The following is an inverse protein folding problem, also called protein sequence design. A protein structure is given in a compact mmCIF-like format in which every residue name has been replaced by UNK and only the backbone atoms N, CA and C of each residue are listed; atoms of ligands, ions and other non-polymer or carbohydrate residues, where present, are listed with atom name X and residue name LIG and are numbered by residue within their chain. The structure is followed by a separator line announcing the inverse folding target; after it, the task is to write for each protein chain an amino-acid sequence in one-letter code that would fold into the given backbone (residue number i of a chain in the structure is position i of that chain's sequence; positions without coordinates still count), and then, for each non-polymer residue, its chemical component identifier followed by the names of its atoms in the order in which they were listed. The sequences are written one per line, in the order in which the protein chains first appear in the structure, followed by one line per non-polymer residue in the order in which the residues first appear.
data_IF_873772473287
#
_entry.id   IF_873772473287
#
_cell.length_a   1.000
_cell.length_b   1.000
_cell.length_c   1.000
_cell.angle_alpha   90.00
_cell.angle_beta   90.00
_cell.angle_gamma   90.00
#
_symmetry.space_group_name_H-M   'P 1'
#
loop_
_entity.id
_entity.type
_entity.pdbx_description
1 polymer ?
#
# COMPACT_ATOMS: atom_id res chain seq x y z
N UNK A 1 -2.84 74.93 -12.83
CA UNK A 1 -2.71 73.80 -13.02
C UNK A 1 -1.07 73.29 -13.20
N UNK A 2 -0.05 73.40 -12.36
CA UNK A 2 1.49 73.15 -12.51
C UNK A 2 1.44 71.32 -12.97
N UNK A 3 1.81 71.26 -13.55
CA UNK A 3 2.44 69.41 -14.62
C UNK A 3 3.65 69.67 -13.73
N UNK A 4 3.51 67.56 -12.79
CA UNK A 4 4.76 67.76 -11.95
C UNK A 4 5.69 66.96 -13.42
N UNK A 5 7.11 67.43 -13.35
CA UNK A 5 8.11 66.41 -13.99
C UNK A 5 8.28 65.46 -14.11
N UNK A 6 8.31 64.07 -15.14
CA UNK A 6 8.97 62.79 -15.08
C UNK A 6 9.50 62.48 -14.40
N UNK A 7 9.95 61.53 -13.43
CA UNK A 7 11.56 61.05 -13.03
C UNK A 7 12.08 60.35 -14.13
N UNK A 8 13.33 60.45 -13.58
CA UNK A 8 14.62 59.81 -14.33
C UNK A 8 14.70 58.26 -13.75
N UNK A 9 15.31 56.94 -15.25
CA UNK A 9 15.33 55.76 -15.16
C UNK A 9 16.68 55.76 -14.10
N UNK A 10 15.91 54.35 -13.33
CA UNK A 10 16.91 53.76 -12.33
C UNK A 10 18.12 53.24 -13.00
N UNK A 11 19.43 53.21 -12.53
CA UNK A 11 20.56 52.34 -13.29
C UNK A 11 19.96 50.59 -13.10
N UNK A 12 20.89 49.96 -13.96
CA UNK A 12 20.62 48.72 -13.89
C UNK A 12 21.63 48.32 -12.82
N UNK A 13 21.21 46.80 -11.66
CA UNK A 13 21.83 46.71 -10.73
C UNK A 13 22.80 45.73 -11.18
N UNK A 14 24.27 45.40 -10.72
CA UNK A 14 24.86 44.43 -10.77
C UNK A 14 24.81 42.91 -10.73
N UNK A 15 24.90 41.97 -11.59
CA UNK A 15 24.59 40.88 -11.91
C UNK A 15 25.73 40.05 -10.89
N UNK A 16 24.92 39.65 -9.85
CA UNK A 16 25.93 39.11 -8.86
C UNK A 16 26.47 37.62 -9.63
N UNK A 17 27.80 37.03 -9.18
CA UNK A 17 28.24 35.77 -9.91
C UNK A 17 27.80 34.64 -9.20
N UNK A 18 27.16 33.59 -10.04
CA UNK A 18 27.18 32.16 -9.22
C UNK A 18 27.76 31.55 -8.51
N UNK A 19 27.96 31.54 -7.50
CA UNK A 19 28.94 30.67 -6.46
C UNK A 19 28.93 29.02 -7.27
N UNK A 20 30.31 28.70 -7.61
CA UNK A 20 31.32 27.29 -8.47
C UNK A 20 30.44 26.15 -7.43
N UNK A 21 29.92 25.32 -8.27
CA UNK A 21 29.70 23.89 -7.72
C UNK A 21 30.34 23.83 -6.81
N UNK A 22 30.08 23.42 -6.27
CA UNK A 22 30.62 22.34 -4.68
C UNK A 22 30.38 21.17 -5.57
N UNK A 23 31.85 20.00 -5.66
CA UNK A 23 31.46 18.79 -6.11
C UNK A 23 30.62 17.71 -5.13
N UNK A 24 29.66 17.17 -5.32
CA UNK A 24 29.16 16.31 -4.64
C UNK A 24 30.18 15.13 -4.26
N UNK A 25 30.03 14.37 -3.25
CA UNK A 25 31.09 13.51 -2.77
C UNK A 25 30.50 12.30 -3.35
N UNK A 26 31.62 11.23 -3.61
CA UNK A 26 30.79 9.48 -4.09
C UNK A 26 29.94 9.25 -3.36
N UNK A 27 28.92 8.90 -3.65
CA UNK A 27 27.83 7.47 -3.05
C UNK A 27 28.00 6.67 -3.26
N UNK A 28 28.61 5.65 -2.80
CA UNK A 28 28.44 4.12 -2.82
C UNK A 28 27.07 3.69 -2.58
N UNK A 29 26.58 3.45 -4.01
CA UNK A 29 24.86 2.66 -3.74
C UNK A 29 24.85 1.91 -2.58
N UNK A 30 24.09 1.79 -1.36
CA UNK A 30 23.36 0.57 -0.70
C UNK A 30 22.77 -0.41 -1.23
N UNK A 31 23.99 -1.42 -1.65
CA UNK A 31 23.63 -3.00 -2.24
C UNK A 31 22.29 -3.20 -1.02
N UNK A 32 21.19 -3.09 -1.09
CA UNK A 32 19.89 -4.09 -0.10
C UNK A 32 20.35 -5.83 -0.78
N UNK A 33 20.50 -6.68 -0.04
CA UNK A 33 20.45 -7.88 0.45
C UNK A 33 19.37 -8.42 -0.58
N UNK A 34 19.07 -8.72 -1.83
CA UNK A 34 18.18 -9.12 -2.22
C UNK A 34 17.82 -10.70 -2.39
N UNK A 35 17.85 -11.29 -1.38
CA UNK A 35 17.61 -12.71 -0.86
C UNK A 35 15.98 -13.33 -0.37
N UNK A 36 15.19 -12.37 -0.31
CA UNK A 36 14.07 -13.05 0.00
C UNK A 36 13.21 -13.41 -1.47
N UNK A 37 13.24 -12.67 -2.25
CA UNK A 37 12.57 -13.15 -3.52
C UNK A 37 12.74 -14.60 -4.27
N UNK A 38 14.30 -15.44 -4.00
CA UNK A 38 14.68 -16.73 -4.42
C UNK A 38 13.66 -17.82 -3.86
N UNK A 39 13.74 -17.08 -2.47
CA UNK A 39 12.99 -18.34 -1.41
C UNK A 39 11.18 -18.38 -2.02
N UNK A 40 10.98 -17.30 -1.86
CA UNK A 40 9.75 -17.14 -2.80
C UNK A 40 9.22 -17.62 -3.83
N UNK A 41 10.00 -17.36 -5.11
CA UNK A 41 10.29 -17.90 -6.21
C UNK A 41 10.33 -19.99 -6.01
N UNK A 42 10.84 -20.62 -4.96
CA UNK A 42 11.48 -21.86 -5.01
C UNK A 42 9.93 -22.80 -4.40
N UNK A 43 9.04 -22.00 -3.09
CA UNK A 43 8.04 -22.13 -2.56
C UNK A 43 7.29 -22.46 -3.78
N UNK A 44 6.74 -20.51 -4.27
CA UNK A 44 5.82 -20.99 -6.16
C UNK A 44 6.28 -22.41 -6.64
N UNK A 45 7.28 -23.01 -7.24
CA UNK A 45 7.43 -23.93 -8.49
C UNK A 45 7.50 -25.13 -7.59
N UNK A 46 7.56 -25.58 -6.13
CA UNK A 46 7.06 -26.87 -5.56
C UNK A 46 5.53 -26.64 -4.99
N UNK A 47 4.62 -25.26 -4.94
CA UNK A 47 3.18 -25.64 -4.77
C UNK A 47 2.99 -25.91 -6.77
N UNK A 48 3.30 -24.99 -6.90
CA UNK A 48 2.56 -25.69 -8.53
C UNK A 48 2.98 -26.87 -8.97
N UNK A 49 4.00 -27.98 -8.72
CA UNK A 49 4.18 -28.82 -8.96
C UNK A 49 3.51 -29.61 -8.35
N UNK A 50 3.01 -29.92 -7.05
CA UNK A 50 2.15 -30.69 -6.43
C UNK A 50 0.80 -30.29 -6.72
N UNK A 51 0.33 -29.08 -7.55
CA UNK A 51 -0.74 -29.32 -8.14
C UNK A 51 -1.00 -30.12 -9.16
N UNK A 52 0.07 -29.65 -10.12
CA UNK A 52 -0.30 -30.60 -11.17
C UNK A 52 0.00 -32.09 -11.33
N UNK A 53 0.72 -32.49 -10.15
CA UNK A 53 0.40 -33.97 -9.49
C UNK A 53 -0.94 -34.54 -9.24
N UNK A 54 -1.41 -33.54 -8.41
CA UNK A 54 -2.89 -33.81 -8.07
C UNK A 54 -3.88 -33.39 -9.27
N UNK A 55 -3.57 -33.07 -9.83
CA UNK A 55 -4.52 -32.80 -11.27
C UNK A 55 -4.28 -33.93 -11.93
N UNK A 56 -3.26 -34.30 -12.24
CA UNK A 56 -2.95 -35.13 -13.28
C UNK A 56 -3.42 -36.72 -12.44
N UNK A 57 -3.38 -37.03 -10.76
CA UNK A 57 -4.01 -37.83 -10.86
C UNK A 57 -5.64 -37.81 -10.49
N UNK A 58 -5.96 -36.58 -10.38
CA UNK A 58 -7.55 -36.76 -9.95
C UNK A 58 -8.37 -37.05 -12.09
N UNK A 59 -7.43 -36.10 -13.20
CA UNK A 59 -8.13 -36.79 -14.14
C UNK A 59 -7.63 -38.13 -15.13
N UNK A 60 -6.27 -38.48 -14.35
CA UNK A 60 -6.08 -40.35 -14.41
C UNK A 60 -7.58 -41.13 -13.56
N UNK A 61 -8.14 -40.43 -12.77
CA UNK A 61 -9.51 -41.13 -11.90
C UNK A 61 -10.67 -40.75 -12.59
N UNK A 62 -10.53 -39.81 -13.24
CA UNK A 62 -11.90 -38.99 -14.32
C UNK A 62 -11.63 -40.55 -15.74
N UNK A 63 -10.43 -40.35 -16.04
CA UNK A 63 -10.51 -41.58 -17.16
C UNK A 63 -10.38 -42.47 -17.16
N UNK A 64 -10.24 -43.06 -15.96
CA UNK A 64 -10.98 -44.37 -15.77
C UNK A 64 -12.02 -44.79 -14.89
N UNK A 65 -13.05 -43.83 -14.36
CA UNK A 65 -14.36 -43.70 -14.05
C UNK A 65 -14.82 -43.64 -15.66
N UNK A 66 -14.71 -42.68 -16.41
CA UNK A 66 -14.99 -42.75 -17.55
C UNK A 66 -15.55 -43.93 -18.74
N UNK A 67 -14.81 -44.78 -18.13
CA UNK A 67 -14.85 -46.25 -19.10
C UNK A 67 -16.34 -47.16 -18.50
N UNK A 68 -17.27 -46.71 -18.06
CA UNK A 68 -18.01 -47.53 -17.52
C UNK A 68 -19.41 -46.87 -17.41
N UNK A 69 -19.90 -45.26 -18.00
CA UNK A 69 -20.44 -44.34 -17.68
C UNK A 69 -21.22 -44.05 -19.19
N UNK A 70 -21.72 -44.32 -19.90
CA UNK A 70 -22.08 -43.92 -20.91
C UNK A 70 -23.87 -42.95 -20.32
N UNK A 71 -23.59 -41.69 -20.32
CA UNK A 71 -25.21 -41.45 -19.84
C UNK A 71 -25.34 -40.21 -18.78
N UNK A 72 -24.74 -38.54 -18.99
CA UNK A 72 -25.37 -38.19 -17.98
C UNK A 72 -24.76 -36.40 -18.05
N UNK A 73 -25.44 -35.68 -18.52
CA UNK A 73 -25.74 -34.52 -18.68
C UNK A 73 -25.62 -33.59 -17.26
N UNK A 74 -25.19 -32.83 -16.88
CA UNK A 74 -25.24 -32.29 -15.58
C UNK A 74 -24.42 -31.28 -15.25
N UNK A 75 -24.49 -29.89 -15.63
CA UNK A 75 -23.63 -28.82 -14.98
C UNK A 75 -22.36 -28.53 -14.35
N UNK A 76 -21.28 -28.41 -15.60
CA UNK A 76 -20.05 -27.87 -14.72
C UNK A 76 -20.16 -26.66 -13.78
N UNK A 77 -20.08 -26.92 -12.70
CA UNK A 77 -19.88 -25.43 -12.13
C UNK A 77 -18.71 -24.61 -12.23
N UNK A 78 -18.99 -23.20 -12.92
CA UNK A 78 -18.40 -22.44 -13.52
C UNK A 78 -17.36 -21.99 -12.69
N UNK A 79 -15.98 -23.07 -12.76
CA UNK A 79 -14.84 -22.02 -12.11
C UNK A 79 -14.93 -20.75 -12.34
N UNK A 80 -15.60 -19.88 -11.04
CA UNK A 80 -15.27 -18.37 -11.21
C UNK A 80 -13.46 -17.93 -11.32
N UNK A 81 -13.23 -18.15 -12.83
CA UNK A 81 -12.01 -17.64 -12.93
C UNK A 81 -11.80 -16.25 -11.78
N UNK A 82 -10.79 -16.94 -10.98
CA UNK A 82 -10.42 -15.49 -9.83
C UNK A 82 -9.62 -14.53 -11.20
N UNK A 83 -10.66 -13.55 -11.86
CA UNK A 83 -9.89 -13.07 -13.00
C UNK A 83 -8.42 -12.45 -12.12
N UNK A 84 -7.38 -12.32 -12.58
CA UNK A 84 -6.01 -12.21 -12.31
C UNK A 84 -6.09 -10.51 -12.24
N UNK A 85 -6.30 -10.52 -11.57
CA UNK A 85 -6.62 -8.87 -10.73
C UNK A 85 -5.06 -7.79 -11.17
N UNK A 86 -4.97 -7.31 -12.05
CA UNK A 86 -3.81 -6.76 -13.13
C UNK A 86 -3.05 -5.88 -11.24
N UNK A 87 -1.71 -6.62 -11.89
CA UNK A 87 -0.90 -6.16 -10.56
C UNK A 87 -1.35 -4.86 -10.21
N UNK A 88 -1.58 -4.04 -9.29
CA UNK A 88 -2.17 -2.96 -9.63
C UNK A 88 -0.80 -2.39 -8.85
N UNK A 89 -0.72 -0.84 -9.24
CA UNK A 89 0.20 -0.15 -9.13
C UNK A 89 0.44 0.31 -7.92
N UNK A 90 1.41 -0.70 -6.89
CA UNK A 90 2.16 -0.07 -5.42
C UNK A 90 2.53 1.12 -4.65
N UNK A 91 2.20 1.61 -3.48
CA UNK A 91 2.72 3.05 -3.27
C UNK A 91 2.74 2.71 -1.63
N UNK A 92 3.91 3.37 -1.27
CA UNK A 92 4.02 3.76 -0.13
C UNK A 92 2.85 4.94 0.62
N UNK A 93 2.23 4.35 1.36
CA UNK A 93 1.64 5.58 2.33
C UNK A 93 1.87 5.60 3.36
N UNK A 94 2.18 7.14 4.12
CA UNK A 94 1.78 7.52 4.93
C UNK A 94 0.68 7.11 5.88
N UNK A 95 -0.12 6.77 7.30
CA UNK A 95 -1.07 6.77 7.45
C UNK A 95 -0.88 7.16 8.85
N UNK A 96 -1.89 8.04 9.45
CA UNK A 96 -2.38 8.44 10.93
C UNK A 96 -3.01 7.23 11.92
N UNK A 97 -2.66 6.43 12.43
CA UNK A 97 -3.35 5.16 13.66
C UNK A 97 -3.99 6.44 14.84
N UNK A 98 -5.23 6.29 14.80
CA UNK A 98 -5.46 7.16 16.46
C UNK A 98 -5.07 6.57 17.46
N UNK A 99 -4.86 5.13 17.79
CA UNK A 99 -4.50 3.99 18.56
C UNK A 99 -2.44 4.02 18.37
N UNK A 100 -1.58 4.97 19.16
CA UNK A 100 -0.26 4.34 19.11
C UNK A 100 0.15 3.18 19.60
N UNK A 101 -0.90 2.73 20.76
CA UNK A 101 -0.20 1.38 21.79
C UNK A 101 -0.64 0.15 20.55
N UNK A 102 -1.35 -0.14 19.77
CA UNK A 102 -1.94 -1.08 19.09
C UNK A 102 -0.33 -0.81 17.89
N UNK A 103 -0.37 0.85 17.12
CA UNK A 103 1.06 0.85 16.42
C UNK A 103 2.47 0.28 17.01
N UNK A 104 2.70 0.16 17.67
CA UNK A 104 3.33 -0.11 18.87
C UNK A 104 3.97 -2.08 18.66
N UNK A 105 2.92 -2.58 18.38
CA UNK A 105 3.03 -3.62 18.32
C UNK A 105 3.14 -4.12 16.80
N UNK A 106 2.87 -3.46 15.96
CA UNK A 106 3.37 -3.79 14.52
C UNK A 106 4.48 -3.96 13.86
N UNK A 107 4.51 -4.55 13.29
CA UNK A 107 6.08 -5.13 12.29
C UNK A 107 5.79 -4.81 10.93
N UNK A 108 7.22 -4.00 10.74
CA UNK A 108 7.65 -4.13 8.87
C UNK A 108 7.01 -5.81 8.58
N UNK A 109 6.18 -5.62 7.60
CA UNK A 109 5.69 -7.27 7.36
C UNK A 109 4.69 -7.45 7.33
N UNK A 110 3.86 -7.23 8.11
CA UNK A 110 2.36 -7.28 9.07
C UNK A 110 1.46 -7.22 7.80
N UNK A 111 -0.03 -7.57 7.98
CA UNK A 111 -0.95 -7.74 7.17
C UNK A 111 -1.88 -6.35 7.97
N UNK A 112 -2.06 -5.64 7.66
CA UNK A 112 -3.32 -5.00 8.67
C UNK A 112 -4.85 -4.57 7.79
N UNK A 113 -6.25 -4.88 7.96
CA UNK A 113 -6.96 -3.98 7.80
C UNK A 113 -7.40 -2.62 8.39
N UNK A 114 -7.13 -1.54 7.68
CA UNK A 114 -7.87 -0.24 8.26
C UNK A 114 -9.05 0.37 8.39
N UNK A 115 -9.95 0.55 9.44
CA UNK A 115 -11.06 0.62 9.31
C UNK A 115 -11.13 2.45 9.84
N UNK A 116 -11.77 3.16 9.37
CA UNK A 116 -12.50 5.01 9.66
C UNK A 116 -13.92 4.52 10.23
N UNK A 117 -13.61 5.20 11.36
CA UNK A 117 -14.79 5.72 11.92
C UNK A 117 -14.94 7.18 11.86
N UNK A 118 -16.13 7.71 11.53
CA UNK A 118 -15.96 9.27 11.87
C UNK A 118 -16.26 9.72 13.08
N UNK A 119 -15.28 10.80 13.17
CA UNK A 119 -15.77 11.75 14.36
C UNK A 119 -16.94 12.24 14.90
N UNK A 120 -17.65 11.38 15.49
CA UNK A 120 -18.93 12.17 15.75
C UNK A 120 -19.29 12.98 17.43
N UNK A 121 -19.07 14.00 17.60
CA UNK A 121 -18.99 14.11 19.04
C UNK A 121 -20.20 13.91 19.99
N UNK A 122 -21.64 13.67 19.11
CA UNK A 122 -22.75 13.75 19.84
C UNK A 122 -23.25 12.43 19.98
N UNK A 123 -22.27 11.38 20.10
CA UNK A 123 -22.19 9.49 20.96
C UNK A 123 -23.40 8.85 19.51
N UNK A 124 -23.74 9.58 18.54
CA UNK A 124 -24.44 8.50 17.54
C UNK A 124 -23.71 8.05 16.87
N UNK A 125 -23.61 6.41 17.07
CA UNK A 125 -22.63 5.56 16.66
C UNK A 125 -22.41 5.49 15.32
N UNK A 126 -21.57 6.37 14.74
CA UNK A 126 -21.09 6.83 13.18
C UNK A 126 -20.17 5.27 12.73
N UNK A 127 -21.00 4.90 11.86
CA UNK A 127 -20.98 3.09 10.93
C UNK A 127 -19.24 3.30 10.67
N UNK A 128 -18.59 2.52 11.46
CA UNK A 128 -17.21 1.65 11.14
C UNK A 128 -17.05 1.04 9.82
N UNK A 129 -16.42 1.73 9.07
CA UNK A 129 -16.11 0.96 7.54
C UNK A 129 -14.34 0.83 7.01
N UNK A 130 -14.48 -0.86 6.57
CA UNK A 130 -12.66 -0.75 6.07
C UNK A 130 -12.82 -0.20 5.08
N UNK A 131 -11.46 0.58 5.00
CA UNK A 131 -11.01 1.18 4.00
C UNK A 131 -9.73 0.67 3.15
N UNK A 132 -9.38 -0.31 3.57
CA UNK A 132 -8.28 -0.90 3.15
C UNK A 132 -8.17 -2.38 3.62
N UNK A 133 -8.15 -3.25 3.17
CA UNK A 133 -7.68 -4.86 3.79
C UNK A 133 -6.46 -5.60 3.12
N UNK A 134 -5.70 -6.12 4.01
CA UNK A 134 -4.61 -7.13 3.72
C UNK A 134 -3.03 -6.01 3.37
N UNK A 135 -3.33 -5.24 3.60
CA UNK A 135 -2.53 -3.48 3.66
C UNK A 135 -1.43 -4.14 4.40
N UNK A 136 -0.38 -3.72 4.04
CA UNK A 136 1.35 -4.68 4.01
C UNK A 136 2.06 -3.53 4.62
N UNK A 137 1.77 -3.40 6.09
CA UNK A 137 3.33 -2.71 7.01
C UNK A 137 4.51 -2.31 6.61
N UNK A 138 5.02 -1.63 5.60
CA UNK A 138 6.46 -1.49 4.93
C UNK A 138 7.35 -0.69 6.41
N UNK A 139 6.67 0.35 6.82
CA UNK A 139 7.60 0.60 7.79
C UNK A 139 6.78 1.21 9.02
N UNK A 140 7.15 1.57 10.37
CA UNK A 140 6.66 2.07 11.32
C UNK A 140 7.87 3.11 11.61
N UNK A 141 7.72 4.60 11.73
CA UNK A 141 8.51 5.13 12.09
C UNK A 141 8.22 5.37 13.56
N UNK A 142 9.61 5.85 14.43
CA UNK A 142 9.88 5.64 15.58
C UNK A 142 9.11 6.96 15.62
N UNK A 143 7.98 7.58 16.35
CA UNK A 143 8.01 9.32 16.49
C UNK A 143 8.91 9.97 17.74
N UNK A 144 9.70 10.52 17.65
CA UNK A 144 10.54 11.45 18.59
C UNK A 144 10.06 11.89 19.74
N UNK A 145 9.10 12.34 19.33
CA UNK A 145 8.12 13.42 20.10
C UNK A 145 6.20 13.07 19.68
N UNK A 146 5.42 12.62 20.79
CA UNK A 146 4.14 12.69 19.91
C UNK A 146 3.53 14.35 19.58
N UNK A 147 3.56 14.48 18.21
CA UNK A 147 3.21 15.70 17.84
C UNK A 147 1.92 15.80 17.46
N UNK A 148 0.90 16.29 18.21
CA UNK A 148 -0.23 15.89 18.20
C UNK A 148 -1.52 15.16 18.51
N UNK A 149 -2.39 14.39 17.93
CA UNK A 149 -4.17 14.15 18.90
C UNK A 149 -3.91 12.47 19.17
N UNK A 150 -2.70 12.34 19.93
CA UNK A 150 -2.44 11.04 20.47
C UNK A 150 -2.18 9.97 19.52
N UNK A 151 -2.25 10.05 17.84
CA UNK A 151 -1.91 8.98 17.09
C UNK A 151 -1.00 8.95 16.76
N UNK A 152 -0.54 7.53 16.18
CA UNK A 152 0.65 7.39 15.48
C UNK A 152 1.36 6.78 14.19
N UNK A 153 2.16 7.09 13.51
CA UNK A 153 2.37 6.59 12.15
C UNK A 153 2.79 5.45 11.49
N UNK A 154 2.34 5.25 10.63
CA UNK A 154 2.65 3.40 9.74
C UNK A 154 2.83 4.08 8.20
N UNK A 155 3.74 3.38 7.53
CA UNK A 155 3.64 3.26 6.31
C UNK A 155 2.89 2.17 6.38
N UNK A 156 2.31 2.23 5.14
CA UNK A 156 1.57 1.00 4.38
C UNK A 156 1.88 1.09 2.71
N UNK A 157 2.15 -0.21 1.84
CA UNK A 157 2.13 -0.73 0.91
C UNK A 157 0.45 -0.62 0.46
N UNK A 158 0.26 0.21 -0.47
CA UNK A 158 -1.43 -0.01 -1.03
C UNK A 158 -1.49 0.33 -2.03
N UNK A 159 -2.21 -0.02 -3.25
CA UNK A 159 -2.85 0.69 -4.45
C UNK A 159 -3.39 1.80 -4.43
N UNK A 160 -2.69 2.60 -5.58
CA UNK A 160 -2.65 4.29 -5.74
C UNK A 160 -4.21 4.50 -5.18
N UNK A 161 -5.03 3.77 -5.43
CA UNK A 161 -6.79 4.57 -5.50
C UNK A 161 -6.81 4.49 -3.72
N UNK A 162 -6.23 3.14 -3.28
CA UNK A 162 -6.69 2.97 -1.57
C UNK A 162 -5.50 3.98 -0.79
N UNK A 163 -4.62 4.52 -1.55
CA UNK A 163 -3.87 5.84 -0.74
C UNK A 163 -4.60 6.79 -0.38
N UNK A 164 -5.45 7.02 -1.69
CA UNK A 164 -6.52 7.85 -1.96
C UNK A 164 -7.50 8.13 -1.10
N UNK A 165 -8.15 7.16 -1.07
CA UNK A 165 -9.33 7.14 -0.15
C UNK A 165 -8.75 6.58 1.26
N UNK A 166 -7.75 6.42 1.81
CA UNK A 166 -7.37 6.42 3.23
C UNK A 166 -6.96 8.26 3.32
N UNK A 167 -5.61 8.89 2.51
CA UNK A 167 -6.06 10.43 2.36
C UNK A 167 -7.56 10.94 3.07
N UNK A 168 -8.78 10.69 2.02
CA UNK A 168 -10.05 11.32 2.38
C UNK A 168 -10.46 10.98 3.62
N UNK A 169 -10.03 9.83 4.04
CA UNK A 169 -10.60 9.08 5.43
C UNK A 169 -9.89 9.45 6.78
N UNK A 170 -8.48 9.65 6.51
CA UNK A 170 -7.88 10.22 7.62
C UNK A 170 -7.66 11.86 7.74
N UNK A 171 -8.58 12.48 6.43
CA UNK A 171 -8.61 13.86 6.85
C UNK A 171 -10.66 14.30 7.55
N UNK A 172 -11.14 13.27 7.68
CA UNK A 172 -12.57 13.01 8.38
C UNK A 172 -13.20 12.19 9.37
N UNK A 173 -12.12 11.64 9.46
CA UNK A 173 -12.45 10.15 10.36
C UNK A 173 -11.44 10.09 11.46
N UNK A 174 -11.23 9.14 12.31
CA UNK A 174 -10.39 8.52 12.92
C UNK A 174 -9.50 6.97 12.33
N UNK A 175 -8.76 6.70 12.32
CA UNK A 175 -8.42 5.21 11.62
C UNK A 175 -8.15 4.76 12.69
N UNK A 176 -8.41 3.37 12.48
CA UNK A 176 -7.82 1.97 13.42
C UNK A 176 -7.20 1.11 12.99
N UNK A 177 -6.55 -0.09 13.35
CA UNK A 177 -6.25 -1.25 12.53
C UNK A 177 -6.17 -2.28 13.25
N UNK A 178 -6.78 -3.56 12.60
CA UNK A 178 -6.18 -5.21 13.07
C UNK A 178 -5.52 -5.57 12.25
N UNK A 179 -5.07 -6.59 12.94
CA UNK A 179 -3.96 -7.57 12.42
C UNK A 179 -4.48 -8.71 11.61
N UNK A 180 -4.17 -9.38 10.23
CA UNK A 180 -4.74 -10.60 9.88
C UNK A 180 -3.44 -11.33 9.64
#
# INVERSE_FOLDING_TARGET
MSLLPPLPPLPPLPSSPAPEPLGVPPFTPVRVRGGAHRLRRAMRRRRRALAAGLAMTAAALAASGARGADGAEAGAPTAVQRERRPAAEMVSAPVRIADAATVRLLRPGDRVDVIAAADSPAGEASKARVVASGARVTQVPMAREPVGDGGALVVLSVPRAIAAALAGAGATSRLAVTVC
#
